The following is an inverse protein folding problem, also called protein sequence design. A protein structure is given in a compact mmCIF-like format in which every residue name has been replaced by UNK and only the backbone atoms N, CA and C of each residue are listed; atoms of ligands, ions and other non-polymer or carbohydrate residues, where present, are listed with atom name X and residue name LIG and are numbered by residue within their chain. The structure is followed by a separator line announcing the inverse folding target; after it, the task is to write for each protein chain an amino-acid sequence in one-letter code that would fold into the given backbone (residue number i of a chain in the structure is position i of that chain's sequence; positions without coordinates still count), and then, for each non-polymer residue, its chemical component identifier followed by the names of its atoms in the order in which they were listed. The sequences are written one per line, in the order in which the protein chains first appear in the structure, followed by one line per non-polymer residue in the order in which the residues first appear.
data_IF_312255384373
#
_entry.id   IF_312255384373
#
_cell.length_a   1.000
_cell.length_b   1.000
_cell.length_c   1.000
_cell.angle_alpha   90.00
_cell.angle_beta   90.00
_cell.angle_gamma   90.00
#
_symmetry.space_group_name_H-M   'P 1'
#
loop_
_entity.id
_entity.type
_entity.pdbx_description
1 polymer ?
#
# COMPACT_ATOMS: atom_id res chain seq x y z
N UNK A 1 -13.39 -6.94 -6.39
CA UNK A 1 -13.26 -6.88 -5.42
C UNK A 1 -13.43 -8.36 -5.10
N UNK A 2 -12.45 -9.53 -4.11
CA UNK A 2 -12.94 -10.82 -4.15
C UNK A 2 -12.29 -11.36 -2.67
N UNK A 3 -12.95 -12.23 -2.45
CA UNK A 3 -12.28 -12.81 -0.97
C UNK A 3 -11.22 -13.99 -0.92
N UNK A 4 -9.84 -13.79 -1.03
CA UNK A 4 -8.66 -15.39 -0.83
C UNK A 4 -9.55 -16.33 -0.64
N UNK A 5 -9.47 -17.30 -0.89
CA UNK A 5 -10.52 -18.06 -0.15
C UNK A 5 -9.22 -19.67 0.05
N UNK A 6 -8.21 -19.37 -0.86
CA UNK A 6 -6.58 -20.27 -0.69
C UNK A 6 -5.56 -19.82 -0.95
N UNK A 7 -4.84 -19.47 -0.15
CA UNK A 7 -3.65 -19.07 -0.12
C UNK A 7 -2.59 -19.68 1.09
N UNK A 8 -1.26 -19.95 0.38
CA UNK A 8 -0.48 -20.56 0.89
C UNK A 8 1.02 -19.38 0.86
N UNK A 9 2.00 -19.41 1.81
CA UNK A 9 3.08 -19.07 1.29
C UNK A 9 2.52 -17.12 0.60
N UNK A 10 4.12 -17.02 -0.10
CA UNK A 10 3.66 -16.28 -1.17
C UNK A 10 3.03 -16.47 -2.56
N UNK A 11 1.87 -17.04 -2.57
CA UNK A 11 1.05 -17.71 -3.61
C UNK A 11 -0.42 -17.70 -2.88
N UNK A 12 -1.10 -17.17 -3.98
CA UNK A 12 -2.75 -17.11 -3.49
C UNK A 12 -3.14 -18.19 -5.35
N UNK A 13 -4.30 -19.18 -4.46
CA UNK A 13 -4.76 -20.30 -5.16
C UNK A 13 -5.64 -20.05 -5.96
N UNK A 14 -6.76 -19.27 -4.66
CA UNK A 14 -8.02 -18.88 -5.00
C UNK A 14 -8.64 -18.08 -4.43
N UNK A 15 -9.67 -17.32 -5.49
CA UNK A 15 -10.33 -15.94 -4.95
C UNK A 15 -11.73 -15.96 -5.52
N UNK A 16 -12.48 -15.82 -4.57
CA UNK A 16 -13.90 -16.86 -4.41
C UNK A 16 -14.33 -17.84 -4.73
N UNK A 17 -13.72 -18.79 -4.23
CA UNK A 17 -13.67 -20.40 -4.76
C UNK A 17 -13.50 -20.50 -6.32
N UNK A 18 -12.23 -19.52 -7.07
CA UNK A 18 -11.80 -19.71 -8.44
C UNK A 18 -10.51 -19.98 -8.68
N UNK A 19 -10.41 -20.27 -9.21
CA UNK A 19 -8.52 -19.97 -10.03
C UNK A 19 -8.48 -18.04 -9.95
N UNK A 20 -7.03 -18.13 -8.89
CA UNK A 20 -6.91 -16.81 -8.91
C UNK A 20 -6.32 -15.86 -10.06
N UNK A 21 -5.89 -16.84 -11.14
CA UNK A 21 -5.52 -16.40 -12.30
C UNK A 21 -6.68 -15.85 -13.08
N UNK A 22 -7.60 -16.54 -13.28
CA UNK A 22 -9.18 -16.55 -13.78
C UNK A 22 -9.87 -15.01 -13.48
N UNK A 23 -9.94 -15.25 -11.91
CA UNK A 23 -10.61 -13.89 -11.29
C UNK A 23 -9.28 -12.58 -11.39
N UNK A 24 -7.88 -12.55 -11.48
CA UNK A 24 -6.57 -11.80 -11.82
C UNK A 24 -7.37 -11.15 -13.35
N UNK A 25 -7.76 -11.79 -14.25
CA UNK A 25 -7.72 -11.68 -15.77
C UNK A 25 -8.52 -10.96 -15.96
N UNK A 26 -10.20 -11.61 -15.55
CA UNK A 26 -11.43 -11.22 -14.99
C UNK A 26 -11.37 -9.45 -14.97
N UNK A 27 -10.47 -9.19 -13.66
CA UNK A 27 -10.32 -7.51 -13.16
C UNK A 27 -9.37 -6.93 -14.21
N UNK A 28 -8.41 -7.41 -14.58
CA UNK A 28 -7.54 -6.58 -15.41
C UNK A 28 -7.86 -6.52 -16.77
N UNK A 29 -9.21 -7.61 -17.52
CA UNK A 29 -9.94 -7.11 -18.66
C UNK A 29 -10.82 -5.81 -18.38
N UNK A 30 -11.31 -5.72 -17.22
CA UNK A 30 -12.42 -5.02 -16.67
C UNK A 30 -11.59 -3.50 -16.58
N UNK A 31 -10.25 -3.31 -15.77
CA UNK A 31 -9.19 -2.28 -16.58
C UNK A 31 -8.80 -2.01 -17.22
N UNK A 32 -8.65 -2.39 -18.25
CA UNK A 32 -7.90 -2.42 -19.79
C UNK A 32 -9.36 -1.82 -20.28
N UNK A 33 -10.45 -2.59 -20.51
CA UNK A 33 -11.58 -1.54 -21.39
C UNK A 33 -12.41 -0.37 -20.71
N UNK A 34 -11.85 0.43 -19.58
CA UNK A 34 -12.02 1.43 -18.80
C UNK A 34 -10.50 2.59 -19.45
N UNK A 35 -9.83 1.99 -19.10
CA UNK A 35 -8.00 2.94 -19.80
C UNK A 35 -8.19 2.86 -21.11
N UNK A 36 -8.74 1.88 -21.85
CA UNK A 36 -8.31 1.92 -23.68
C UNK A 36 -6.95 1.56 -23.11
N UNK A 37 -6.12 0.81 -22.67
CA UNK A 37 -4.82 0.26 -22.56
C UNK A 37 -4.74 -0.76 -22.71
N UNK A 38 -4.04 -1.52 -23.88
CA UNK A 38 -3.92 -3.48 -23.74
C UNK A 38 -2.87 -3.72 -22.81
N UNK A 39 -3.20 -3.98 -21.67
CA UNK A 39 -2.97 -4.73 -20.34
C UNK A 39 -2.13 -6.08 -20.88
N UNK A 40 -2.70 -6.67 -21.64
CA UNK A 40 -2.45 -8.32 -22.15
C UNK A 40 -0.77 -8.12 -22.94
N UNK A 41 -0.16 -7.30 -23.26
CA UNK A 41 1.08 -6.71 -23.93
C UNK A 41 1.98 -6.78 -22.84
N UNK A 42 2.06 -6.62 -21.12
CA UNK A 42 2.48 -5.79 -20.38
C UNK A 42 2.95 -7.24 -19.87
N UNK A 43 4.08 -7.87 -19.41
CA UNK A 43 4.65 -9.52 -19.05
C UNK A 43 4.78 -8.28 -17.04
N UNK A 44 4.82 -9.72 -16.67
CA UNK A 44 4.89 -9.98 -15.36
C UNK A 44 6.79 -9.47 -15.01
N UNK A 45 7.10 -8.92 -14.00
CA UNK A 45 6.75 -8.21 -12.66
C UNK A 45 5.79 -6.61 -12.95
N UNK A 46 6.48 -5.90 -14.16
CA UNK A 46 6.01 -4.87 -14.38
C UNK A 46 3.86 -5.26 -14.36
N UNK A 47 3.04 -5.76 -14.91
CA UNK A 47 2.01 -5.87 -14.59
C UNK A 47 1.56 -5.76 -13.75
N UNK A 48 2.00 -6.79 -12.43
CA UNK A 48 1.43 -6.87 -11.39
C UNK A 48 2.11 -5.62 -10.36
N UNK A 49 2.65 -5.13 -10.88
CA UNK A 49 3.19 -3.90 -10.42
C UNK A 49 2.63 -2.16 -10.66
N UNK A 50 1.71 -2.22 -11.94
CA UNK A 50 0.99 -1.68 -12.07
C UNK A 50 -0.83 -1.91 -11.42
N UNK A 51 -0.76 -3.17 -11.55
CA UNK A 51 -2.12 -3.36 -10.95
C UNK A 51 -1.77 -4.43 -9.92
N UNK A 52 -1.21 -4.26 -8.74
CA UNK A 52 -1.35 -5.16 -7.49
C UNK A 52 -2.46 -5.31 -6.93
N UNK A 53 -2.31 -6.60 -6.07
CA UNK A 53 -3.44 -6.51 -5.15
C UNK A 53 -3.79 -5.70 -3.77
N UNK A 54 -4.80 -4.82 -3.56
CA UNK A 54 -4.73 -4.21 -2.17
C UNK A 54 -5.48 -4.74 -1.42
N UNK A 55 -5.12 -5.33 0.07
CA UNK A 55 -5.38 -6.21 1.09
C UNK A 55 -6.42 -4.88 1.67
N UNK A 56 -7.66 -5.10 2.18
CA UNK A 56 -8.56 -4.35 2.77
C UNK A 56 -8.19 -5.07 4.65
N UNK A 57 -8.25 -4.18 5.49
CA UNK A 57 -8.87 -4.39 6.95
C UNK A 57 -10.40 -4.53 6.79
N UNK A 58 -11.27 -5.82 7.07
CA UNK A 58 -12.45 -5.31 7.70
C UNK A 58 -12.75 -5.30 8.93
N UNK A 59 -13.27 -4.28 8.66
CA UNK A 59 -13.91 -3.32 10.06
C UNK A 59 -14.36 -4.44 11.24
N UNK A 60 -14.50 -5.71 11.14
CA UNK A 60 -15.30 -6.57 11.94
C UNK A 60 -15.37 -7.14 13.25
N UNK A 61 -13.40 -7.26 13.13
CA UNK A 61 -12.97 -7.70 14.44
C UNK A 61 -12.74 -6.98 15.89
N UNK A 62 -12.67 -5.56 15.22
CA UNK A 62 -12.26 -4.84 16.86
C UNK A 62 -13.47 -3.66 17.63
N UNK A 63 -14.53 -4.09 16.77
CA UNK A 63 -15.89 -3.45 17.81
C UNK A 63 -16.24 -4.60 18.85
N UNK A 64 -15.72 -5.85 18.39
CA UNK A 64 -16.41 -6.46 20.01
C UNK A 64 -15.62 -6.76 21.46
N UNK A 65 -14.62 -6.37 21.10
CA UNK A 65 -13.77 -5.27 22.56
C UNK A 65 -13.97 -4.14 23.24
N UNK A 66 -14.39 -3.58 22.21
CA UNK A 66 -14.57 -1.68 23.06
C UNK A 66 -16.11 -1.43 23.11
N UNK A 67 -16.86 -2.16 22.27
CA UNK A 67 -18.81 -1.70 22.39
C UNK A 67 -19.56 -2.69 23.30
N UNK A 68 -19.20 -2.73 24.47
CA UNK A 68 -20.23 -3.48 25.42
C UNK A 68 -21.32 -2.34 25.87
N UNK A 69 -21.45 -1.04 25.11
CA UNK A 69 -22.55 -0.81 25.44
C UNK A 69 -22.61 0.89 24.18
N UNK A 70 -24.00 0.12 23.25
CA UNK A 70 -24.58 1.63 22.56
C UNK A 70 -25.04 0.77 21.68
N UNK A 71 -26.52 1.10 21.40
CA UNK A 71 -27.48 0.85 20.00
C UNK A 71 -27.67 0.03 18.73
N UNK A 72 -28.49 -1.32 18.94
CA UNK A 72 -28.79 -2.55 17.90
C UNK A 72 -29.23 -1.82 16.90
N UNK A 73 -28.70 -0.79 16.64
CA UNK A 73 -29.54 -0.62 14.75
C UNK A 73 -28.95 0.36 13.88
N UNK A 74 -27.97 -0.27 13.29
CA UNK A 74 -26.93 0.63 12.50
C UNK A 74 -26.72 -1.17 11.72
N UNK A 75 -27.03 -1.17 10.99
CA UNK A 75 -26.81 -2.73 9.70
C UNK A 75 -26.50 -1.73 8.49
N UNK A 76 -25.29 -0.70 8.29
CA UNK A 76 -24.61 0.17 7.33
C UNK A 76 -24.37 -1.47 6.37
N UNK A 77 -24.62 -1.39 5.50
CA UNK A 77 -24.20 -2.32 4.48
C UNK A 77 -22.97 -1.70 3.79
N UNK A 78 -21.67 -2.79 3.46
CA UNK A 78 -20.59 -3.14 2.39
C UNK A 78 -20.96 -2.26 1.23
N UNK A 79 -21.84 -2.36 0.98
CA UNK A 79 -22.52 -2.10 -0.79
C UNK A 79 -22.94 -0.41 -0.44
N UNK A 80 -22.59 0.51 0.25
CA UNK A 80 -22.75 1.79 0.34
C UNK A 80 -21.66 2.98 0.48
N UNK A 81 -20.58 2.49 0.41
CA UNK A 81 -19.18 3.35 0.40
C UNK A 81 -18.81 4.05 -0.53
N UNK A 82 -18.46 4.96 -0.42
CA UNK A 82 -17.87 5.99 -1.73
C UNK A 82 -16.38 5.83 -2.13
N UNK A 83 -16.21 5.61 -3.14
CA UNK A 83 -14.58 5.17 -3.78
C UNK A 83 -13.66 5.69 -2.88
N UNK A 84 -13.74 7.39 -2.05
CA UNK A 84 -13.08 7.39 -1.53
C UNK A 84 -12.37 6.60 0.13
N UNK A 85 -13.16 6.02 0.31
CA UNK A 85 -13.23 5.26 1.78
C UNK A 85 -12.30 4.08 1.86
N UNK A 86 -12.28 3.51 0.25
CA UNK A 86 -11.18 2.24 0.27
C UNK A 86 -9.89 1.88 0.46
N UNK A 87 -9.45 3.39 0.24
CA UNK A 87 -8.34 4.02 0.11
C UNK A 87 -7.49 4.08 1.66
N UNK A 88 -8.73 4.15 2.69
CA UNK A 88 -8.38 4.52 4.19
C UNK A 88 -7.91 3.08 4.40
N UNK A 89 -8.79 1.96 3.66
CA UNK A 89 -8.58 0.58 4.56
C UNK A 89 -7.77 -0.62 4.00
N UNK A 90 -6.51 0.35 2.94
CA UNK A 90 -5.45 -0.94 2.60
C UNK A 90 -4.60 -0.89 3.56
N UNK A 91 -3.91 -2.18 3.80
CA UNK A 91 -3.13 -2.62 4.84
C UNK A 91 -1.68 -2.79 4.33
N UNK A 92 -1.71 -3.39 3.06
CA UNK A 92 -0.94 -4.18 2.20
C UNK A 92 -1.01 -4.37 0.87
N UNK A 93 0.11 -4.24 0.22
CA UNK A 93 0.21 -4.18 -1.44
C UNK A 93 0.77 -5.41 -1.51
N UNK A 94 0.20 -6.62 -2.46
CA UNK A 94 0.31 -7.79 -2.61
C UNK A 94 0.90 -7.65 -4.42
N UNK A 95 1.99 -7.31 -4.93
CA UNK A 95 2.10 -7.02 -6.14
C UNK A 95 2.19 -8.37 -6.65
N UNK A 96 1.94 -8.82 -7.98
CA UNK A 96 1.77 -10.41 -8.58
C UNK A 96 2.95 -10.49 -9.28
N UNK A 97 3.90 -11.08 -9.32
CA UNK A 97 5.08 -11.60 -9.87
C UNK A 97 5.01 -12.51 -11.09
N UNK A 98 4.12 -13.18 -11.25
CA UNK A 98 4.33 -14.66 -11.81
C UNK A 98 2.80 -14.95 -11.71
N UNK A 99 2.26 -15.67 -13.19
CA UNK A 99 0.95 -16.56 -12.92
C UNK A 99 1.66 -17.75 -13.03
N UNK A 100 1.65 -19.27 -12.25
CA UNK A 100 1.75 -20.21 -12.39
C UNK A 100 0.79 -21.47 -13.57
N UNK A 101 1.73 -22.56 -13.87
CA UNK A 101 1.25 -23.51 -14.52
C UNK A 101 -0.17 -23.98 -14.24
N UNK A 102 -0.62 -24.13 -12.59
CA UNK A 102 -1.85 -24.65 -11.71
C UNK A 102 -3.03 -23.23 -11.50
N UNK A 103 -2.74 -22.12 -12.61
CA UNK A 103 -3.83 -20.96 -12.66
C UNK A 103 -3.33 -20.29 -10.55
N UNK A 104 -2.45 -20.43 -10.54
CA UNK A 104 -1.96 -19.74 -8.88
C UNK A 104 -1.41 -18.41 -9.26
N UNK A 105 -1.59 -17.52 -8.68
CA UNK A 105 -0.69 -16.23 -8.59
C UNK A 105 0.42 -15.89 -7.41
N UNK A 106 1.62 -15.91 -8.02
CA UNK A 106 2.97 -15.77 -7.06
C UNK A 106 3.01 -14.06 -6.94
N UNK A 107 2.87 -14.00 -5.54
CA UNK A 107 3.09 -12.72 -5.03
C UNK A 107 4.27 -11.86 -4.08
N UNK A 108 4.48 -10.43 -4.10
CA UNK A 108 5.72 -10.26 -2.96
C UNK A 108 5.39 -10.20 -1.67
N UNK A 109 4.44 -10.36 -1.08
CA UNK A 109 3.79 -10.67 -0.10
C UNK A 109 2.84 -11.85 0.52
N UNK A 110 2.78 -12.52 1.70
CA UNK A 110 2.09 -13.52 1.92
C UNK A 110 0.63 -12.63 2.28
N UNK A 111 -0.60 -13.44 1.52
CA UNK A 111 -1.87 -13.23 1.81
C UNK A 111 -2.55 -14.64 2.46
N UNK A 112 -3.41 -14.03 3.73
CA UNK A 112 -4.32 -14.93 3.96
C UNK A 112 -5.16 -15.17 3.88
N UNK A 113 -5.54 -16.37 3.59
CA UNK A 113 -7.05 -17.16 3.13
C UNK A 113 -8.29 -15.98 4.20
N UNK A 114 -9.19 -15.54 3.72
CA UNK A 114 -10.22 -15.05 4.10
C UNK A 114 -9.96 -13.68 3.83
N UNK A 115 -9.05 -12.98 3.84
CA UNK A 115 -8.59 -11.93 3.42
C UNK A 115 -9.47 -10.85 2.12
N UNK A 116 -9.90 -10.20 2.38
CA UNK A 116 -10.79 -9.33 1.22
C UNK A 116 -9.45 -8.60 0.29
N UNK A 117 -9.22 -8.66 -1.36
CA UNK A 117 -8.53 -8.23 -2.09
C UNK A 117 -9.36 -7.59 -3.11
N UNK A 118 -8.55 -6.08 -3.52
CA UNK A 118 -8.70 -5.33 -4.53
C UNK A 118 -7.96 -5.23 -5.34
N UNK A 119 -8.44 -5.04 -6.93
CA UNK A 119 -7.23 -4.55 -7.60
C UNK A 119 -6.90 -3.07 -7.70
N UNK A 120 -5.95 -3.07 -8.03
CA UNK A 120 -5.20 -1.57 -7.93
C UNK A 120 -5.10 -1.43 -9.03
N UNK A 121 -4.90 0.32 -9.19
CA UNK A 121 -4.02 0.62 -10.52
C UNK A 121 -2.88 2.03 -9.42
N UNK A 122 -2.06 1.61 -10.26
CA UNK A 122 -0.69 2.45 -10.26
C UNK A 122 -0.27 3.31 -11.54
N UNK A 123 -0.02 4.08 -10.95
CA UNK A 123 0.76 4.99 -12.42
C UNK A 123 1.93 6.01 -11.73
N UNK A 124 2.64 6.43 -12.14
CA UNK A 124 3.92 7.82 -11.94
C UNK A 124 3.18 8.66 -11.34
N UNK A 125 1.73 9.41 -12.16
CA UNK A 125 1.09 9.94 -11.54
C UNK A 125 0.25 10.08 -9.94
N UNK A 126 -0.34 8.94 -9.87
CA UNK A 126 -0.73 8.48 -8.78
C UNK A 126 0.48 8.50 -7.35
N UNK A 127 1.64 8.09 -7.98
CA UNK A 127 2.77 7.84 -6.67
C UNK A 127 3.41 9.39 -6.93
N UNK A 128 3.50 10.09 -7.70
CA UNK A 128 3.93 11.87 -6.88
C UNK A 128 3.08 11.91 -6.15
N UNK A 129 1.08 12.14 -6.69
CA UNK A 129 0.21 12.64 -6.17
C UNK A 129 0.17 11.92 -4.32
N UNK A 130 1.08 10.67 -4.28
CA UNK A 130 0.62 10.48 -3.02
C UNK A 130 2.13 10.14 -2.37
N UNK A 131 3.42 10.89 -2.58
CA UNK A 131 4.21 11.58 -2.20
C UNK A 131 3.50 13.39 -1.49
N UNK A 132 3.31 13.79 -2.83
CA UNK A 132 2.47 15.19 -1.95
C UNK A 132 1.04 14.96 -0.79
N UNK A 133 0.52 13.84 -0.53
CA UNK A 133 -0.61 13.86 -0.16
C UNK A 133 0.59 13.48 1.62
N UNK A 134 1.71 12.67 1.55
CA UNK A 134 2.48 12.75 2.59
C UNK A 134 3.01 14.00 3.69
N UNK A 135 3.60 14.37 2.39
CA UNK A 135 3.97 15.85 2.63
C UNK A 135 3.20 16.84 3.59
N UNK A 136 2.23 16.81 3.00
CA UNK A 136 0.59 17.53 3.52
C UNK A 136 0.08 16.71 5.43
N UNK A 137 -0.23 15.55 5.04
CA UNK A 137 0.14 15.16 5.96
C UNK A 137 1.01 15.36 7.67
N UNK A 138 2.64 14.89 6.81
CA UNK A 138 3.97 15.77 7.48
C UNK A 138 3.61 17.15 8.36
N UNK A 139 3.16 17.94 7.56
CA UNK A 139 2.86 19.54 7.68
C UNK A 139 1.40 19.75 8.86
N UNK A 140 0.02 18.89 8.43
CA UNK A 140 -1.20 19.11 9.25
C UNK A 140 -0.99 18.15 10.68
N UNK A 141 0.19 17.43 10.75
CA UNK A 141 0.51 16.54 12.06
C UNK A 141 1.12 17.35 13.25
N UNK A 142 0.78 18.68 12.93
CA UNK A 142 1.51 19.53 13.48
C UNK A 142 2.72 19.71 14.76
N UNK A 143 3.51 18.67 14.68
CA UNK A 143 4.30 18.13 15.49
C UNK A 143 5.62 19.06 15.51
N UNK A 144 5.57 19.62 14.43
CA UNK A 144 7.03 20.11 13.91
C UNK A 144 6.64 21.32 13.06
N UNK A 145 7.26 22.43 12.89
CA UNK A 145 7.01 23.20 11.80
C UNK A 145 8.14 22.74 10.46
N UNK A 146 7.52 22.51 9.20
CA UNK A 146 8.40 22.00 8.25
C UNK A 146 10.22 22.69 8.27
N UNK A 147 10.29 24.03 8.69
CA UNK A 147 11.12 24.84 8.82
C UNK A 147 12.56 24.65 9.97
N UNK A 148 12.04 23.75 10.77
CA UNK A 148 12.84 22.98 11.77
C UNK A 148 13.54 21.72 11.67
N UNK A 149 12.80 21.10 10.13
CA UNK A 149 13.42 19.92 9.79
C UNK A 149 14.91 20.11 9.35
N UNK A 150 15.73 19.43 10.04
CA UNK A 150 17.06 19.08 10.07
C UNK A 150 17.75 18.01 9.17
N UNK A 151 16.77 16.79 8.33
CA UNK A 151 16.88 16.21 7.91
C UNK A 151 15.88 14.94 7.43
N UNK A 152 15.76 14.00 6.41
CA UNK A 152 14.85 13.14 6.42
C UNK A 152 15.55 11.76 5.88
N UNK A 153 15.29 10.90 6.42
CA UNK A 153 15.60 9.19 6.09
C UNK A 153 14.73 8.98 5.23
N UNK A 154 14.67 8.92 3.94
CA UNK A 154 13.56 8.25 2.50
C UNK A 154 13.46 6.87 3.11
N UNK A 155 12.62 6.16 2.46
CA UNK A 155 11.96 4.57 2.26
C UNK A 155 11.39 4.35 0.90
N UNK A 156 12.03 3.87 -0.35
CA UNK A 156 11.11 3.46 -1.66
C UNK A 156 11.78 2.29 -1.70
N UNK A 157 10.35 1.71 -2.20
CA UNK A 157 9.98 0.16 -2.70
C UNK A 157 10.63 0.14 -4.18
N UNK A 158 11.81 -1.00 -4.19
CA UNK A 158 12.53 -1.38 -5.66
C UNK A 158 12.04 -1.39 -6.81
N UNK A 159 10.17 -1.71 -6.69
CA UNK A 159 9.19 -2.14 -6.95
C UNK A 159 8.57 -1.00 -7.90
N UNK A 160 8.69 0.19 -6.72
CA UNK A 160 8.66 1.46 -7.17
C UNK A 160 9.72 2.20 -8.15
N UNK A 161 10.92 2.23 -7.78
CA UNK A 161 12.05 2.60 -9.16
C UNK A 161 11.84 1.46 -9.69
N UNK A 162 11.58 0.05 -10.36
CA UNK A 162 11.34 -0.70 -11.51
C UNK A 162 10.24 0.39 -12.64
N UNK A 163 9.26 0.53 -11.69
CA UNK A 163 7.98 1.23 -12.28
C UNK A 163 8.20 2.63 -13.22
N UNK A 164 9.04 3.80 -12.09
CA UNK A 164 9.38 4.74 -12.33
C UNK A 164 10.10 5.24 -13.49
N UNK A 165 11.03 4.18 -13.42
CA UNK A 165 12.38 4.63 -13.99
C UNK A 165 13.39 5.85 -13.67
N UNK A 166 14.64 6.37 -13.99
CA UNK A 166 15.55 6.94 -13.09
C UNK A 166 14.84 8.40 -13.70
N UNK A 167 14.59 9.07 -14.27
CA UNK A 167 13.49 10.30 -14.35
C UNK A 167 12.60 10.79 -13.26
N UNK A 168 12.09 9.73 -13.34
CA UNK A 168 10.48 10.15 -12.30
C UNK A 168 11.12 9.63 -11.11
N UNK A 169 12.03 9.11 -10.47
CA UNK A 169 12.79 8.56 -9.78
C UNK A 169 13.28 9.68 -8.61
N UNK A 170 13.92 11.30 -9.90
CA UNK A 170 14.51 12.29 -9.95
C UNK A 170 13.25 13.73 -9.16
N UNK A 171 12.58 13.30 -9.48
CA UNK A 171 11.37 13.91 -9.91
C UNK A 171 10.63 13.59 -8.32
N UNK A 172 10.78 12.39 -7.72
CA UNK A 172 9.98 12.00 -6.38
C UNK A 172 10.89 12.68 -5.54
N UNK A 173 12.22 12.52 -5.50
CA UNK A 173 13.12 13.07 -4.57
C UNK A 173 13.04 14.64 -4.58
N UNK A 174 12.85 14.96 -5.54
CA UNK A 174 12.74 16.20 -6.07
C UNK A 174 11.22 17.00 -4.88
N UNK A 175 9.84 16.66 -5.22
CA UNK A 175 9.19 16.57 -4.32
C UNK A 175 9.34 16.24 -2.83
N UNK A 176 10.08 15.29 -1.93
CA UNK A 176 10.65 15.20 -0.81
C UNK A 176 11.03 16.52 -0.41
N UNK A 177 12.60 17.09 -1.15
CA UNK A 177 13.27 18.30 -0.75
C UNK A 177 12.53 19.61 -0.85
N UNK A 178 11.15 19.52 -1.46
CA UNK A 178 10.60 20.73 -1.97
C UNK A 178 9.29 20.67 -0.43
N UNK A 179 8.76 19.91 0.02
CA UNK A 179 8.12 19.33 1.52
C UNK A 179 9.10 19.52 2.77
N UNK A 180 9.91 18.95 2.71
CA UNK A 180 10.94 19.09 3.81
C UNK A 180 11.78 20.13 3.74
N UNK A 181 10.86 21.35 3.58
CA UNK A 181 11.89 22.70 3.80
C UNK A 181 13.55 22.63 3.34
N UNK A 182 13.82 21.93 2.27
CA UNK A 182 14.93 21.59 1.73
C UNK A 182 16.01 20.89 2.42
N UNK A 183 15.56 20.23 3.47
CA UNK A 183 16.05 18.90 4.18
C UNK A 183 17.75 18.69 3.20
N UNK A 184 18.79 18.17 4.16
CA UNK A 184 19.37 17.04 3.67
C UNK A 184 18.45 15.46 3.79
N UNK A 185 18.92 15.17 2.56
CA UNK A 185 18.36 13.77 2.34
C UNK A 185 18.97 12.89 2.12
N UNK A 186 18.93 11.48 2.85
CA UNK A 186 19.71 10.35 2.84
C UNK A 186 17.94 8.83 2.02
N UNK A 187 18.58 8.59 1.18
CA UNK A 187 17.34 7.88 0.76
C UNK A 187 18.24 6.17 0.62
N UNK A 188 16.84 5.18 0.79
CA UNK A 188 17.55 3.89 0.61
C UNK A 188 16.24 3.33 -0.46
N UNK A 189 16.91 2.32 -0.82
CA UNK A 189 15.73 1.83 -2.14
C UNK A 189 16.08 0.37 -1.59
N UNK A 190 14.36 -0.26 -1.20
CA UNK A 190 14.72 -1.95 -0.62
C UNK A 190 13.96 -2.79 -1.29
N UNK A 191 13.90 -4.27 -0.74
CA UNK A 191 13.70 -5.05 -1.40
C UNK A 191 12.73 -5.77 -0.20
N UNK A 192 11.35 -6.02 -0.60
CA UNK A 192 10.76 -6.62 0.52
C UNK A 192 10.48 -6.04 1.79
N UNK A 193 10.06 -6.36 2.54
CA UNK A 193 9.04 -5.69 3.79
C UNK A 193 9.68 -5.09 5.11
N UNK A 194 9.68 -3.85 5.82
CA UNK A 194 10.18 -3.48 6.72
C UNK A 194 9.29 -3.16 8.19
N UNK A 195 9.32 -3.41 8.88
CA UNK A 195 9.03 -3.30 10.49
C UNK A 195 7.88 -4.22 10.82
N UNK A 196 8.35 -5.61 10.05
CA UNK A 196 7.21 -6.48 10.98
C UNK A 196 8.02 -7.10 12.36
N UNK A 197 7.66 -7.19 13.65
CA UNK A 197 8.22 -7.91 14.42
C UNK A 197 7.59 -9.00 14.50
N UNK A 198 8.98 -9.77 15.44
CA UNK A 198 8.77 -11.31 15.14
C UNK A 198 7.31 -11.65 16.43
N UNK A 199 6.60 -12.13 16.10
CA UNK A 199 5.38 -12.93 16.63
C UNK A 199 4.13 -11.71 16.82
N UNK A 200 4.50 -10.22 16.10
CA UNK A 200 3.21 -9.76 16.76
C UNK A 200 2.18 -9.96 15.12
N UNK A 201 0.87 -9.99 14.93
CA UNK A 201 0.09 -9.49 14.04
C UNK A 201 -0.21 -8.32 13.25
N UNK A 202 1.15 -7.61 13.72
CA UNK A 202 1.16 -6.02 13.16
C UNK A 202 1.67 -6.44 11.56
N UNK A 203 1.15 -5.47 10.56
CA UNK A 203 1.34 -5.31 9.06
C UNK A 203 2.86 -4.80 8.71
N UNK A 204 3.52 -4.96 7.97
CA UNK A 204 4.40 -4.42 7.80
C UNK A 204 4.55 -3.06 7.66
N UNK A 205 5.19 -2.28 8.20
CA UNK A 205 5.17 -0.33 8.04
C UNK A 205 5.53 -0.22 6.96
N UNK A 206 6.34 -1.57 6.06
CA UNK A 206 6.60 -0.99 4.62
C UNK A 206 6.51 -2.13 3.77
N UNK A 207 6.13 -2.14 2.62
CA UNK A 207 6.18 -2.99 1.77
C UNK A 207 6.09 -2.90 0.19
N UNK A 208 6.17 -3.45 -0.23
CA UNK A 208 5.77 -3.17 -2.25
C UNK A 208 5.15 -2.52 -2.74
N UNK A 209 5.78 -1.26 -3.21
CA UNK A 209 5.41 -0.18 -3.88
C UNK A 209 4.76 1.12 -2.75
N UNK A 210 5.33 0.45 -1.51
CA UNK A 210 5.19 1.32 -0.71
C UNK A 210 6.54 2.90 -0.72
N UNK A 211 6.12 4.04 0.02
CA UNK A 211 7.02 4.80 0.05
C UNK A 211 7.22 5.50 1.39
N UNK A 212 8.04 6.06 2.12
CA UNK A 212 8.30 6.52 3.65
C UNK A 212 9.24 7.59 4.12
N UNK A 213 9.28 7.97 5.22
CA UNK A 213 9.82 8.52 5.18
C UNK A 213 10.07 9.18 7.34
N UNK A 214 11.48 9.11 7.68
CA UNK A 214 11.35 9.30 8.80
C UNK A 214 12.10 11.08 8.82
N UNK A 215 11.28 12.11 9.36
CA UNK A 215 11.66 13.14 9.74
C UNK A 215 12.53 13.82 11.01
N UNK A 216 13.80 14.36 10.60
CA UNK A 216 14.34 14.60 12.23
C UNK A 216 14.36 15.76 12.44
N UNK A 217 13.83 16.67 13.29
CA UNK A 217 13.78 18.39 13.71
C UNK A 217 14.40 18.70 14.80
N UNK A 218 14.64 19.90 14.89
CA UNK A 218 15.44 20.29 16.14
C UNK A 218 14.36 20.56 17.41
N UNK A 219 12.74 20.11 16.83
CA UNK A 219 12.18 20.35 17.71
C UNK A 219 12.50 19.13 18.82
N UNK A 220 12.40 19.99 20.61
CA UNK A 220 12.55 18.78 21.41
C UNK A 220 11.40 18.52 21.83
N UNK A 221 10.85 17.10 22.01
CA UNK A 221 9.83 16.68 23.00
C UNK A 221 9.71 17.11 24.23
N UNK A 222 8.58 17.73 24.89
CA UNK A 222 8.50 17.92 25.94
C UNK A 222 8.23 17.25 26.71
N UNK A 223 8.30 15.72 26.54
CA UNK A 223 7.58 14.64 27.33
C UNK A 223 9.18 14.39 28.06
N UNK A 224 8.97 13.85 28.89
CA UNK A 224 9.99 13.48 29.29
C UNK A 224 9.89 11.37 29.46
N UNK A 225 10.45 10.68 28.40
CA UNK A 225 10.36 9.35 28.49
C UNK A 225 11.49 8.54 29.94
N UNK A 226 10.13 8.71 30.98
CA UNK A 226 10.99 7.43 31.94
C UNK A 226 10.97 6.31 31.29
N UNK A 227 12.04 5.87 31.17
CA UNK A 227 12.08 4.28 30.81
C UNK A 227 12.72 3.71 32.09
#
# INVERSE_FOLDING_TARGET
MGTVTKASNKTIYEIDCKPAAEVYQEWLDVASDKSQTELSSIGFPRLGSLHPLGTTIDFVSNQMEIDRSIDVNSSSSLCSMQSSDWSKLINMTAVITGINEDGSLSTTSSVASGTNVVLMETSAQSLKTAINKMGAQAVESNKFYIHETIGCLMFLSAGVQALLGHKSMAEMVGAYKDWSGGASLMGMTTFGEIGHLPNSNDFPHYDSLMFGAIIFSKRKRKEYLYF
#
